data_IF_482968534121
#
_entry.id   IF_482968534121
#
_cell.length_a   1.000
_cell.length_b   1.000
_cell.length_c   1.000
_cell.angle_alpha   90.00
_cell.angle_beta   90.00
_cell.angle_gamma   90.00
#
_symmetry.space_group_name_H-M   'P 1'
#
loop_
_entity.id
_entity.type
_entity.pdbx_description
1 polymer ?
#
# COMPACT_ATOMS: atom_id res chain seq x y z
N UNK A 1 16.95 -21.63 -2.68
CA UNK A 1 15.49 -21.17 -3.69
C UNK A 1 16.06 -19.94 -3.94
N UNK A 2 15.61 -19.95 -5.35
CA UNK A 2 15.67 -18.74 -5.88
C UNK A 2 14.58 -17.81 -5.12
N UNK A 3 14.54 -16.55 -5.49
CA UNK A 3 13.66 -14.97 -4.99
C UNK A 3 12.20 -15.74 -5.46
N UNK A 4 12.30 -16.34 -7.06
CA UNK A 4 11.13 -16.35 -7.98
C UNK A 4 10.72 -17.64 -7.79
N UNK A 5 10.69 -18.99 -7.18
CA UNK A 5 10.50 -19.82 -6.17
C UNK A 5 10.29 -19.85 -5.35
N UNK A 6 10.75 -19.02 -4.43
CA UNK A 6 10.18 -18.50 -2.99
C UNK A 6 8.63 -17.78 -3.19
N UNK A 7 8.83 -16.65 -4.27
CA UNK A 7 7.72 -16.11 -4.13
C UNK A 7 6.39 -17.16 -5.05
N UNK A 8 6.40 -17.88 -5.77
CA UNK A 8 5.48 -19.05 -6.33
C UNK A 8 4.94 -19.88 -5.50
N UNK A 9 6.03 -19.96 -4.51
CA UNK A 9 5.47 -20.69 -3.11
C UNK A 9 4.77 -19.83 -2.14
N UNK A 10 4.92 -18.29 -1.62
CA UNK A 10 4.47 -18.10 -1.10
C UNK A 10 2.78 -16.89 -1.99
N UNK A 11 2.92 -16.95 -3.01
CA UNK A 11 1.02 -16.56 -3.86
C UNK A 11 0.21 -18.25 -3.36
N UNK A 12 0.91 -18.72 -2.96
CA UNK A 12 -0.22 -20.52 -2.82
C UNK A 12 -0.51 -20.08 -1.81
N UNK A 13 -0.17 -19.53 -0.82
CA UNK A 13 -1.06 -19.29 0.46
C UNK A 13 -2.53 -18.34 0.29
N UNK A 14 -3.43 -18.38 0.12
CA UNK A 14 -4.46 -17.42 0.47
C UNK A 14 -4.47 -16.79 1.34
N UNK A 15 -4.28 -15.26 1.47
CA UNK A 15 -4.09 -14.73 2.67
C UNK A 15 -5.19 -13.32 2.39
N UNK A 16 -6.13 -13.23 1.81
CA UNK A 16 -6.67 -11.96 1.73
C UNK A 16 -7.51 -11.18 2.94
N UNK A 17 -7.09 -10.03 3.17
CA UNK A 17 -7.25 -9.11 4.67
C UNK A 17 -8.92 -9.37 4.56
N UNK A 18 -9.87 -8.84 5.68
CA UNK A 18 -11.31 -8.32 5.67
C UNK A 18 -11.58 -7.26 6.44
N UNK A 19 -12.06 -6.14 5.77
CA UNK A 19 -12.23 -4.62 6.85
C UNK A 19 -13.36 -4.55 7.60
N UNK A 20 -14.31 -6.04 7.23
CA UNK A 20 -15.20 -6.06 7.97
C UNK A 20 -14.55 -6.76 9.71
N UNK A 21 -14.38 -7.43 9.73
CA UNK A 21 -13.57 -8.07 10.88
C UNK A 21 -12.80 -7.54 12.20
N UNK A 22 -12.91 -7.35 13.20
CA UNK A 22 -12.34 -6.94 14.12
C UNK A 22 -11.16 -7.65 14.90
N UNK A 23 -10.67 -8.37 14.14
CA UNK A 23 -9.59 -9.25 14.82
C UNK A 23 -8.64 -8.98 14.60
N UNK A 24 -7.08 -9.29 14.92
CA UNK A 24 -5.92 -9.55 14.33
C UNK A 24 -5.01 -10.65 14.77
N UNK A 25 -4.90 -11.14 13.02
CA UNK A 25 -4.99 -10.75 11.90
C UNK A 25 -6.51 -10.65 11.31
N UNK A 26 -6.98 -10.05 10.29
CA UNK A 26 -8.55 -9.81 9.97
C UNK A 26 -8.68 -11.13 9.30
N UNK A 27 -8.19 -12.24 9.07
CA UNK A 27 -8.23 -13.28 8.60
C UNK A 27 -7.19 -14.08 9.08
N UNK A 28 -7.90 -15.47 9.58
CA UNK A 28 -7.03 -16.54 10.73
C UNK A 28 -6.15 -17.25 9.05
N UNK A 29 -6.48 -17.04 7.94
CA UNK A 29 -5.72 -17.99 6.99
C UNK A 29 -4.37 -17.09 6.59
N UNK A 30 -4.36 -15.57 7.33
CA UNK A 30 -2.83 -15.19 7.15
C UNK A 30 -1.77 -16.11 7.90
N UNK A 31 -2.10 -16.23 9.15
CA UNK A 31 -1.26 -17.11 10.00
C UNK A 31 -0.78 -18.22 9.33
N UNK A 32 -0.84 -18.94 8.69
CA UNK A 32 -0.49 -20.30 7.55
C UNK A 32 0.97 -19.91 7.06
N UNK A 33 0.67 -18.10 6.12
CA UNK A 33 2.09 -17.98 5.81
C UNK A 33 2.57 -17.54 6.91
N UNK A 34 2.21 -16.84 7.89
CA UNK A 34 3.05 -16.37 8.89
C UNK A 34 3.69 -17.89 9.45
N UNK A 35 3.37 -18.90 9.74
CA UNK A 35 4.47 -19.73 10.26
C UNK A 35 4.85 -20.32 9.17
N UNK A 36 4.65 -20.31 7.63
CA UNK A 36 5.74 -20.80 6.85
C UNK A 36 6.78 -19.62 6.48
N UNK A 37 6.67 -18.32 6.55
CA UNK A 37 7.66 -17.19 7.19
C UNK A 37 8.83 -18.05 7.81
N UNK A 38 7.80 -18.01 9.02
CA UNK A 38 9.14 -18.25 10.45
C UNK A 38 9.96 -19.34 10.33
N UNK A 39 9.08 -20.76 9.94
CA UNK A 39 10.10 -21.98 9.16
C UNK A 39 10.81 -21.62 8.06
N UNK A 40 11.20 -21.06 7.16
CA UNK A 40 11.84 -20.41 6.14
C UNK A 40 12.91 -20.00 6.79
N UNK A 41 13.15 -18.55 7.43
CA UNK A 41 13.58 -17.81 8.73
C UNK A 41 14.26 -18.78 9.18
N UNK A 42 13.99 -20.13 10.27
CA UNK A 42 14.41 -20.73 10.65
C UNK A 42 15.75 -21.49 10.09
N UNK A 43 15.27 -22.04 8.78
CA UNK A 43 15.91 -23.05 8.28
C UNK A 43 17.07 -22.22 7.32
N UNK A 44 16.88 -21.00 7.52
CA UNK A 44 18.33 -20.16 7.11
C UNK A 44 19.35 -19.99 8.30
N UNK A 45 18.61 -19.98 9.27
CA UNK A 45 19.78 -19.78 10.54
C UNK A 45 18.80 -18.56 11.58
N UNK A 46 17.82 -17.82 10.95
CA UNK A 46 17.80 -16.83 11.62
C UNK A 46 17.05 -17.67 12.92
N UNK A 47 17.49 -17.16 14.12
CA UNK A 47 17.08 -18.62 15.09
C UNK A 47 16.17 -17.56 15.99
N UNK A 48 15.63 -16.86 16.06
CA UNK A 48 14.67 -15.69 17.25
C UNK A 48 13.64 -15.50 15.94
N UNK A 49 13.65 -16.16 14.87
CA UNK A 49 11.90 -16.32 13.89
C UNK A 49 11.03 -16.83 14.39
N UNK A 50 10.16 -16.07 15.01
CA UNK A 50 8.42 -16.22 15.38
C UNK A 50 7.60 -14.99 14.85
N UNK A 51 6.29 -16.00 15.32
CA UNK A 51 5.25 -15.14 14.91
C UNK A 51 4.37 -14.47 16.06
N UNK A 52 4.08 -13.35 16.25
CA UNK A 52 3.34 -12.75 17.33
C UNK A 52 1.87 -13.12 17.80
N UNK A 53 1.68 -12.80 18.87
CA UNK A 53 -0.11 -13.07 19.07
C UNK A 53 -0.84 -12.41 18.41
N UNK A 54 -0.38 -11.49 17.73
CA UNK A 54 -1.39 -10.40 16.69
C UNK A 54 -0.83 -10.84 15.49
N UNK A 55 0.03 -11.66 14.91
CA UNK A 55 -0.02 -12.43 13.96
C UNK A 55 1.60 -11.99 12.96
N UNK A 56 2.21 -11.13 13.48
CA UNK A 56 3.33 -10.31 13.09
C UNK A 56 4.29 -11.23 13.27
N UNK A 57 5.31 -11.51 11.64
CA UNK A 57 6.68 -12.26 11.95
C UNK A 57 8.03 -11.15 12.33
N UNK A 58 8.75 -11.93 13.24
CA UNK A 58 9.72 -10.94 13.21
C UNK A 58 11.13 -11.94 12.95
N UNK A 59 12.39 -11.75 12.82
CA UNK A 59 13.03 -11.75 12.92
C UNK A 59 14.60 -11.00 13.35
N UNK A 60 15.68 -11.81 12.79
CA UNK A 60 17.17 -10.77 12.94
C UNK A 60 18.17 -11.78 12.40
N UNK A 61 18.37 -10.53 11.25
CA UNK A 61 19.78 -11.18 10.16
C UNK A 61 20.97 -10.40 11.70
N UNK A 62 21.73 -11.19 11.94
CA UNK A 62 22.93 -11.09 13.14
C UNK A 62 23.79 -10.05 12.44
N UNK A 63 24.64 -8.79 13.07
CA UNK A 63 25.69 -8.52 12.54
C UNK A 63 27.37 -9.33 12.04
N UNK A 64 27.64 -9.10 11.41
CA UNK A 64 29.34 -10.18 10.84
C UNK A 64 30.27 -9.15 10.83
N UNK A 65 30.19 -7.98 11.48
CA UNK A 65 31.60 -7.31 11.78
C UNK A 65 31.14 -6.42 13.29
N UNK A 66 32.03 -5.81 13.54
CA UNK A 66 32.33 -5.08 14.52
C UNK A 66 32.01 -3.27 14.72
N UNK A 67 31.35 -3.45 13.51
CA UNK A 67 31.07 -1.85 13.30
C UNK A 67 29.85 -1.37 13.76
N UNK A 68 30.13 -0.40 14.89
CA UNK A 68 29.07 0.45 14.58
C UNK A 68 27.94 0.82 14.04
N UNK A 69 27.21 0.16 13.56
CA UNK A 69 25.74 0.48 12.00
C UNK A 69 25.02 0.52 13.20
N UNK A 70 23.93 1.68 12.57
CA UNK A 70 22.38 1.66 13.14
C UNK A 70 22.03 0.07 12.85
N UNK A 71 20.66 0.14 13.77
CA UNK A 71 19.99 -1.51 13.19
C UNK A 71 18.57 -0.83 12.31
N UNK A 72 19.06 -1.84 11.08
CA UNK A 72 18.25 -1.31 9.88
C UNK A 72 16.62 -2.39 9.98
N UNK A 73 15.83 -2.03 9.50
CA UNK A 73 15.03 -2.76 9.41
C UNK A 73 13.91 -2.71 7.74
N UNK A 74 13.70 -3.99 7.50
CA UNK A 74 12.84 -4.46 6.05
C UNK A 74 11.63 -5.14 6.60
N UNK A 75 10.83 -4.69 5.68
CA UNK A 75 9.44 -4.76 6.38
C UNK A 75 8.91 -4.85 5.07
N UNK A 76 7.27 -6.21 4.90
CA UNK A 76 6.14 -5.96 4.14
C UNK A 76 5.29 -6.75 4.66
N UNK A 77 4.14 -6.88 3.51
CA UNK A 77 2.88 -7.49 4.08
C UNK A 77 2.82 -8.55 3.96
N UNK A 78 2.04 -9.33 4.28
CA UNK A 78 1.60 -10.58 3.96
C UNK A 78 0.03 -10.63 3.64
N UNK A 79 -0.85 -9.95 3.23
CA UNK A 79 -1.88 -10.23 3.46
C UNK A 79 -2.05 -9.65 1.84
N UNK A 80 -3.10 -9.85 0.95
CA UNK A 80 -3.31 -9.18 -0.25
C UNK A 80 -4.79 -8.37 -0.18
N UNK A 81 -5.07 -7.87 -1.52
CA UNK A 81 -6.06 -6.81 -0.82
C UNK A 81 -7.35 -8.10 -1.70
N UNK A 82 -8.73 -7.23 -0.59
CA UNK A 82 -10.03 -8.07 -0.98
C UNK A 82 -10.57 -7.39 -2.36
N UNK A 83 -10.11 -6.50 -3.35
CA UNK A 83 -10.33 -6.02 -4.46
C UNK A 83 -11.29 -6.93 -5.57
N UNK A 84 -9.70 -8.32 -5.68
CA UNK A 84 -9.89 -9.24 -6.60
C UNK A 84 -9.80 -10.36 -5.80
N UNK A 85 -10.58 -11.27 -6.33
CA UNK A 85 -10.45 -13.08 -5.79
C UNK A 85 -8.80 -13.06 -5.52
N UNK A 86 -8.48 -14.02 -4.22
CA UNK A 86 -7.29 -14.05 -3.67
C UNK A 86 -6.71 -15.62 -3.28
N UNK A 87 -7.69 -16.64 -4.07
CA UNK A 87 -7.70 -17.75 -3.72
C UNK A 87 -7.17 -18.46 -4.67
N UNK A 88 -6.74 -19.71 -5.07
CA UNK A 88 -6.20 -20.78 -6.02
C UNK A 88 -5.69 -20.20 -6.86
N UNK A 89 -5.04 -18.91 -6.97
CA UNK A 89 -3.93 -18.17 -7.37
C UNK A 89 -3.07 -19.28 -8.47
N UNK A 90 -3.29 -19.46 -10.02
CA UNK A 90 -2.57 -20.14 -10.83
C UNK A 90 -1.47 -19.24 -11.56
N UNK A 91 -0.47 -19.05 -10.69
CA UNK A 91 0.32 -18.32 -10.99
C UNK A 91 1.52 -19.41 -12.16
N UNK A 92 2.20 -18.39 -13.14
CA UNK A 92 3.28 -18.76 -14.27
C UNK A 92 3.72 -17.81 -14.84
N UNK A 93 5.22 -18.39 -15.42
CA UNK A 93 6.31 -17.43 -15.78
C UNK A 93 6.00 -17.50 -17.22
N UNK A 94 6.15 -16.91 -17.91
CA UNK A 94 5.92 -16.26 -19.55
C UNK A 94 7.06 -17.34 -20.12
N UNK A 95 7.48 -17.29 -21.02
CA UNK A 95 9.10 -16.64 -22.24
C UNK A 95 8.79 -14.93 -22.23
N UNK A 96 10.22 -14.65 -22.50
CA UNK A 96 10.57 -13.19 -22.41
C UNK A 96 9.70 -12.55 -23.31
N UNK A 97 8.71 -11.61 -22.82
CA UNK A 97 7.66 -10.67 -23.27
C UNK A 97 8.10 -10.11 -24.85
N UNK A 98 7.59 -10.20 -25.55
CA UNK A 98 7.71 -9.56 -27.15
C UNK A 98 7.15 -8.23 -27.24
N UNK A 99 6.41 -7.81 -26.61
CA UNK A 99 5.62 -6.61 -26.77
C UNK A 99 4.62 -6.57 -27.14
N UNK A 100 3.55 -7.74 -27.10
CA UNK A 100 2.21 -8.11 -27.82
C UNK A 100 1.51 -8.63 -26.42
N UNK A 101 0.09 -8.59 -27.14
CA UNK A 101 -0.97 -9.08 -25.47
C UNK A 101 -0.93 -10.48 -25.28
N UNK A 102 -0.71 -10.73 -23.89
CA UNK A 102 -0.32 -12.08 -23.27
C UNK A 102 -2.13 -12.21 -22.92
N UNK A 103 -1.56 -13.94 -23.62
CA UNK A 103 -3.24 -14.43 -23.21
C UNK A 103 -3.27 -15.34 -22.09
N UNK A 104 -4.18 -14.26 -20.78
CA UNK A 104 -4.24 -15.07 -19.59
C UNK A 104 -4.64 -16.45 -19.96
N UNK A 105 -5.92 -16.48 -20.19
CA UNK A 105 -6.54 -17.55 -20.43
C UNK A 105 -7.77 -17.52 -21.46
N UNK A 106 -7.19 -18.80 -22.45
CA UNK A 106 -7.93 -18.73 -24.07
C UNK A 106 -9.75 -18.99 -23.79
N UNK A 107 -10.28 -20.21 -23.03
CA UNK A 107 -11.42 -20.68 -22.40
C UNK A 107 -12.58 -19.05 -21.96
N UNK A 108 -12.09 -18.42 -21.61
CA UNK A 108 -12.48 -16.79 -20.85
C UNK A 108 -11.85 -16.02 -21.58
N UNK A 109 -11.63 -16.37 -22.75
CA UNK A 109 -10.65 -14.78 -23.61
C UNK A 109 -10.22 -13.68 -22.81
N UNK A 110 -9.64 -13.73 -21.42
CA UNK A 110 -8.69 -12.86 -21.19
C UNK A 110 -7.34 -12.96 -21.36
N UNK A 111 -6.94 -11.23 -21.66
CA UNK A 111 -5.56 -11.28 -21.88
C UNK A 111 -5.29 -9.84 -21.55
N UNK A 112 -4.17 -9.38 -20.87
CA UNK A 112 -3.50 -8.83 -20.58
C UNK A 112 -2.65 -7.74 -22.15
N UNK A 113 -3.05 -6.98 -22.17
CA UNK A 113 -2.49 -6.27 -23.29
C UNK A 113 -1.91 -4.84 -23.16
N UNK A 114 -0.76 -4.43 -24.11
CA UNK A 114 -0.17 -2.94 -23.45
C UNK A 114 -0.92 -1.79 -24.13
N UNK A 115 -2.09 -2.38 -25.00
CA UNK A 115 -2.92 -1.16 -25.14
C UNK A 115 -3.79 -0.56 -24.23
N UNK A 116 -4.40 -1.76 -23.27
CA UNK A 116 -4.94 -1.19 -21.92
C UNK A 116 -4.09 -0.59 -20.72
N UNK A 117 -2.59 -1.65 -20.93
CA UNK A 117 -1.49 -1.48 -19.82
C UNK A 117 -0.35 -0.75 -20.26
N UNK A 118 -0.50 0.30 -20.61
CA UNK A 118 0.76 0.90 -21.65
C UNK A 118 1.88 0.48 -20.90
N UNK A 119 1.96 0.46 -19.63
CA UNK A 119 3.73 0.15 -19.09
C UNK A 119 3.92 -1.00 -19.02
N UNK A 120 3.25 -2.19 -19.33
CA UNK A 120 4.12 -3.53 -19.66
C UNK A 120 4.93 -3.53 -20.77
N UNK A 121 5.17 -2.66 -21.71
CA UNK A 121 5.77 -2.07 -22.68
C UNK A 121 7.59 -2.06 -22.30
N UNK A 122 7.45 -1.58 -20.55
CA UNK A 122 8.78 -1.27 -20.05
C UNK A 122 9.15 -2.70 -19.72
N UNK A 123 8.97 -4.03 -19.79
CA UNK A 123 8.98 -5.77 -19.80
C UNK A 123 9.08 -6.11 -20.80
N UNK A 124 9.32 -5.56 -22.10
CA UNK A 124 9.49 -6.16 -23.04
C UNK A 124 11.39 -6.94 -22.90
N UNK A 125 11.35 -8.19 -23.11
CA UNK A 125 12.43 -8.96 -23.23
C UNK A 125 12.80 -9.55 -21.73
N UNK A 126 11.94 -9.01 -20.49
CA UNK A 126 11.43 -10.04 -19.75
C UNK A 126 10.80 -10.72 -19.05
N UNK A 127 10.95 -12.07 -18.40
CA UNK A 127 10.10 -13.22 -17.99
C UNK A 127 8.92 -12.82 -17.21
N UNK A 128 7.80 -12.41 -17.42
CA UNK A 128 6.80 -12.12 -16.50
C UNK A 128 5.95 -13.12 -15.90
N UNK A 129 5.85 -12.87 -14.43
CA UNK A 129 4.68 -13.77 -13.71
C UNK A 129 3.52 -12.82 -14.16
N UNK A 130 2.64 -14.42 -14.25
CA UNK A 130 1.19 -13.86 -14.32
C UNK A 130 0.43 -15.04 -14.39
N UNK A 131 -1.00 -14.76 -13.70
CA UNK A 131 -2.12 -15.36 -13.51
C UNK A 131 -2.83 -15.76 -14.64
N UNK A 132 -3.67 -16.83 -14.60
CA UNK A 132 -4.77 -16.87 -15.36
C UNK A 132 -5.78 -15.98 -15.68
N UNK A 133 -5.97 -14.12 -15.43
CA UNK A 133 -6.61 -13.59 -15.38
C UNK A 133 -8.12 -14.05 -14.17
N UNK A 134 -8.10 -14.76 -13.41
CA UNK A 134 -9.43 -15.09 -12.59
C UNK A 134 -9.15 -14.62 -11.05
N UNK A 135 -7.75 -14.35 -10.81
CA UNK A 135 -7.50 -13.67 -9.40
C UNK A 135 -6.53 -12.99 -9.83
N UNK A 136 -6.33 -11.99 -8.87
CA UNK A 136 -5.09 -11.29 -8.83
C UNK A 136 -3.71 -12.26 -8.30
N UNK A 137 -2.63 -11.98 -8.62
CA UNK A 137 -1.45 -12.08 -8.23
C UNK A 137 -1.05 -12.43 -6.88
N UNK A 138 -0.87 -11.22 -6.26
CA UNK A 138 -0.63 -11.24 -4.96
C UNK A 138 1.05 -11.04 -4.83
N UNK A 139 1.62 -10.31 -5.73
CA UNK A 139 2.82 -9.49 -5.63
C UNK A 139 2.55 -8.25 -4.94
N UNK A 140 1.84 -7.54 -4.60
CA UNK A 140 1.49 -7.04 -3.82
C UNK A 140 1.09 -7.56 -2.33
N UNK A 141 1.76 -8.21 -1.46
CA UNK A 141 3.21 -7.76 -1.40
C UNK A 141 4.32 -8.93 -0.89
N UNK A 142 3.90 -10.07 -1.62
CA UNK A 142 4.41 -11.36 -1.24
C UNK A 142 5.88 -11.41 -2.41
N UNK A 143 5.50 -10.47 -3.43
CA UNK A 143 7.26 -9.88 -4.13
C UNK A 143 7.96 -9.51 -2.66
N UNK A 144 7.55 -8.77 -2.18
CA UNK A 144 8.59 -7.85 -1.03
C UNK A 144 9.14 -8.83 -0.01
N UNK A 145 8.21 -9.73 0.58
CA UNK A 145 9.00 -10.82 1.42
C UNK A 145 9.20 -11.86 0.86
N UNK A 146 9.30 -12.37 -0.41
CA UNK A 146 10.18 -12.97 -1.35
C UNK A 146 11.65 -12.44 -1.08
N UNK A 147 11.50 -11.59 -1.99
CA UNK A 147 12.97 -10.25 -1.90
C UNK A 147 13.42 -10.72 -0.49
N UNK A 148 12.90 -9.83 0.31
CA UNK A 148 13.44 -9.20 1.75
C UNK A 148 14.52 -10.89 2.04
N UNK A 149 13.42 -12.04 2.27
CA UNK A 149 14.11 -13.15 2.55
C UNK A 149 15.22 -13.97 1.72
N UNK A 150 14.49 -13.50 0.57
CA UNK A 150 16.44 -14.08 -0.78
C UNK A 150 17.54 -13.06 -0.60
N UNK A 151 16.74 -11.89 -0.07
CA UNK A 151 18.50 -10.99 0.23
C UNK A 151 18.28 -10.83 2.07
N UNK A 152 18.00 -11.67 3.18
CA UNK A 152 18.00 -12.32 3.94
C UNK A 152 19.24 -13.47 4.20
N UNK A 153 18.85 -14.69 3.08
CA UNK A 153 19.40 -15.65 2.31
C UNK A 153 21.14 -15.62 2.19
N UNK A 154 21.12 -14.39 1.08
CA UNK A 154 22.48 -13.57 0.67
C UNK A 154 22.93 -12.95 1.82
N UNK A 155 22.93 -12.20 2.88
CA UNK A 155 23.87 -11.37 3.65
C UNK A 155 24.26 -12.64 5.04
N UNK A 156 23.11 -13.76 5.02
CA UNK A 156 23.59 -15.05 6.28
C UNK A 156 24.69 -15.55 5.16
N UNK A 157 25.05 -15.57 3.78
CA UNK A 157 25.54 -16.77 3.06
C UNK A 157 26.91 -15.80 2.83
N UNK A 158 27.17 -14.61 2.63
CA UNK A 158 28.07 -13.74 2.37
C UNK A 158 29.08 -13.21 3.42
N UNK A 159 30.45 -13.12 3.13
CA UNK A 159 31.30 -12.48 4.09
C UNK A 159 31.40 -11.01 4.02
N UNK A 160 30.78 -10.64 3.22
CA UNK A 160 30.63 -9.50 3.01
C UNK A 160 30.19 -8.55 4.59
N UNK A 161 30.42 -7.39 5.04
CA UNK A 161 30.53 -6.86 6.62
C UNK A 161 28.80 -6.16 6.55
N UNK A 162 27.81 -6.39 7.62
CA UNK A 162 26.48 -6.03 7.05
C UNK A 162 26.52 -5.72 8.95
N UNK A 163 25.72 -5.09 9.38
CA UNK A 163 25.38 -4.86 10.54
C UNK A 163 24.14 -5.30 10.69
N UNK A 164 23.29 -4.90 12.26
CA UNK A 164 22.06 -5.89 12.53
C UNK A 164 20.85 -5.38 11.81
N UNK A 165 20.16 -6.54 11.00
CA UNK A 165 19.07 -6.30 9.91
C UNK A 165 17.75 -6.94 10.50
N UNK A 166 16.97 -6.03 11.15
CA UNK A 166 15.56 -6.96 12.39
C UNK A 166 14.47 -6.92 10.38
N UNK A 167 14.37 -8.08 10.46
CA UNK A 167 12.66 -8.23 9.50
C UNK A 167 11.83 -8.45 9.92
N UNK A 168 10.50 -7.82 9.11
CA UNK A 168 9.43 -7.75 10.09
C UNK A 168 8.09 -7.91 8.78
N UNK A 169 7.34 -9.32 9.21
CA UNK A 169 5.90 -9.13 8.11
C UNK A 169 4.67 -8.98 8.53
N UNK A 170 4.04 -7.85 8.07
CA UNK A 170 2.66 -7.53 8.80
C UNK A 170 1.45 -7.97 7.54
N UNK A 171 0.61 -8.25 9.07
CA UNK A 171 -0.67 -9.17 8.49
C UNK A 171 -1.83 -7.19 8.66
N UNK A 172 -2.50 -7.14 7.53
CA UNK A 172 -3.47 -6.39 7.35
C UNK A 172 -3.12 -4.56 6.79
N UNK A 173 -1.89 -4.73 5.86
CA UNK A 173 -1.65 -3.43 5.52
C UNK A 173 -2.95 -3.21 4.12
N UNK A 174 -3.89 -3.92 3.58
CA UNK A 174 -4.52 -3.61 2.53
C UNK A 174 -5.89 -3.15 3.00
N UNK A 175 -6.18 -3.10 4.69
CA UNK A 175 -6.78 -2.82 4.48
C UNK A 175 -6.70 -1.35 6.37
N UNK A 176 -5.39 -1.24 5.96
CA UNK A 176 -5.30 0.16 6.68
C UNK A 176 -4.90 -0.30 7.80
N UNK A 177 -4.47 -1.68 8.54
CA UNK A 177 -4.10 -1.81 9.95
C UNK A 177 -3.09 -2.54 9.86
N UNK A 178 -1.91 -2.49 8.96
CA UNK A 178 -0.59 -3.11 9.12
C UNK A 178 0.35 -2.85 10.08
N UNK A 179 0.65 -1.23 10.66
CA UNK A 179 0.99 -0.85 11.77
C UNK A 179 -0.03 -0.97 12.93
N UNK A 180 -1.17 -1.23 12.90
CA UNK A 180 -1.82 -0.84 13.99
C UNK A 180 -1.13 -1.69 15.51
N UNK A 181 -0.47 -2.53 15.46
CA UNK A 181 -0.39 -3.60 16.66
C UNK A 181 1.72 -3.91 16.36
N UNK A 182 1.65 -3.08 15.52
CA UNK A 182 3.28 -3.35 15.07
C UNK A 182 4.35 -3.13 16.68
N UNK A 183 5.04 -3.55 17.12
CA UNK A 183 5.85 -2.96 18.30
C UNK A 183 7.27 -2.80 17.77
N UNK A 184 7.19 -1.56 17.49
CA UNK A 184 8.64 -0.78 16.88
C UNK A 184 9.71 -0.53 17.89
N UNK A 185 9.02 -0.94 19.38
CA UNK A 185 10.15 -1.01 20.27
C UNK A 185 10.74 -2.13 20.61
N UNK A 186 9.71 -3.41 20.41
CA UNK A 186 10.46 -4.39 20.22
C UNK A 186 11.47 -5.02 19.27
N UNK A 187 10.44 -4.73 18.16
CA UNK A 187 11.33 -4.34 16.63
C UNK A 187 12.76 -3.84 16.79
N UNK A 188 13.10 -3.10 16.94
CA UNK A 188 14.10 -2.85 18.19
C UNK A 188 15.22 -1.96 16.65
N UNK A 189 14.49 -1.72 15.61
CA UNK A 189 15.48 -0.47 14.32
C UNK A 189 15.31 0.51 14.75
N UNK A 190 16.13 1.31 14.55
CA UNK A 190 16.81 3.14 14.28
C UNK A 190 15.94 3.36 13.20
N UNK A 191 15.83 2.43 11.79
CA UNK A 191 15.66 3.19 10.91
C UNK A 191 14.62 1.89 9.73
N UNK A 192 14.05 1.91 9.16
CA UNK A 192 13.51 0.94 8.37
C UNK A 192 13.28 1.17 6.71
N UNK A 193 12.69 0.25 5.57
CA UNK A 193 12.03 -0.33 4.74
C UNK A 193 11.66 -0.99 4.48
N UNK A 194 10.17 0.15 3.84
CA UNK A 194 9.31 -1.04 3.63
C UNK A 194 9.39 -1.51 2.15
N UNK A 195 9.55 -2.98 2.07
CA UNK A 195 9.38 -3.23 0.17
C UNK A 195 8.20 -3.43 -0.19
N UNK A 196 7.34 -2.33 -0.75
CA UNK A 196 5.88 -2.36 -0.67
C UNK A 196 5.50 -1.51 -1.75
N UNK A 197 6.86 -0.92 -2.59
CA UNK A 197 6.39 0.15 -3.88
C UNK A 197 6.15 -0.91 -5.52
N UNK A 198 5.53 0.36 -6.24
CA UNK A 198 5.78 -0.47 -7.47
C UNK A 198 6.93 -1.07 -8.45
N UNK A 199 6.91 -0.09 -9.67
CA UNK A 199 7.94 -0.56 -11.03
C UNK A 199 9.54 -0.61 -10.13
N UNK A 200 10.37 -1.43 -10.82
CA UNK A 200 11.89 -1.11 -10.94
C UNK A 200 11.98 0.48 -10.48
N UNK A 201 12.84 1.07 -9.64
CA UNK A 201 13.42 2.03 -9.39
C UNK A 201 12.45 3.16 -8.75
N UNK A 202 11.53 2.60 -8.48
CA UNK A 202 10.76 3.50 -7.43
C UNK A 202 10.98 3.71 -6.07
N UNK A 203 11.02 4.63 -5.60
CA UNK A 203 11.37 5.14 -3.92
C UNK A 203 10.57 6.29 -3.71
N UNK A 204 10.38 5.62 -2.88
CA UNK A 204 8.73 6.71 -2.86
C UNK A 204 9.51 6.87 -0.41
N UNK A 205 9.15 8.40 -0.44
CA UNK A 205 9.28 9.18 0.89
C UNK A 205 8.12 10.33 1.28
N UNK A 206 7.28 10.36 0.06
CA UNK A 206 5.94 11.17 0.65
C UNK A 206 4.55 10.30 -0.16
N UNK A 207 3.82 10.36 1.02
CA UNK A 207 2.35 9.81 0.33
C UNK A 207 0.96 10.67 0.53
N UNK A 208 -0.19 10.76 0.68
CA UNK A 208 -1.52 11.54 0.72
C UNK A 208 -1.14 11.55 2.41
N UNK A 209 -2.05 13.22 3.09
CA UNK A 209 -2.56 13.28 4.02
C UNK A 209 -3.65 12.93 3.63
N UNK A 210 -4.62 11.99 4.48
CA UNK A 210 -5.91 11.10 4.48
C UNK A 210 -6.63 11.85 5.39
N UNK A 211 -7.82 12.09 4.95
CA UNK A 211 -9.14 12.27 6.00
C UNK A 211 -10.25 11.54 5.33
N UNK A 212 -11.50 10.78 6.60
CA UNK A 212 -12.78 10.38 6.03
C UNK A 212 -13.68 11.86 6.00
N UNK A 213 -14.62 11.71 5.05
CA UNK A 213 -15.79 12.71 5.91
C UNK A 213 -16.87 12.03 5.65
N UNK A 214 -17.81 12.16 6.45
CA UNK A 214 -19.14 11.45 6.34
C UNK A 214 -20.14 13.05 6.74
N UNK A 215 -21.49 12.84 5.78
CA UNK A 215 -22.31 14.26 6.37
C UNK A 215 -23.79 13.57 6.05
N UNK A 216 -24.09 13.70 7.23
CA UNK A 216 -25.34 13.38 7.30
C UNK A 216 -26.20 14.62 6.84
N UNK A 217 -27.51 14.49 6.01
CA UNK A 217 -28.34 15.42 5.82
C UNK A 217 -29.69 14.96 6.19
N UNK A 218 -30.45 16.07 6.99
CA UNK A 218 -31.45 16.13 8.11
C UNK A 218 -32.42 16.62 7.07
N UNK A 219 -33.79 16.39 6.81
CA UNK A 219 -34.65 16.76 5.89
C UNK A 219 -36.16 17.17 6.54
N UNK A 220 -36.59 17.50 5.94
CA UNK A 220 -38.53 17.46 6.28
C UNK A 220 -39.10 17.14 5.04
N UNK A 221 -39.84 15.97 5.67
CA UNK A 221 -41.19 15.46 4.46
C UNK A 221 -42.36 16.30 4.94
N UNK A 222 -43.46 16.31 3.67
CA UNK A 222 -44.46 17.06 4.16
C UNK A 222 -45.14 16.07 2.15
N UNK A 223 -46.51 16.54 2.77
CA UNK A 223 -47.14 16.27 1.43
C UNK A 223 -47.22 17.03 0.34
N UNK A 224 -46.48 16.30 -1.01
CA UNK A 224 -46.04 17.21 -2.29
C UNK A 224 -47.05 17.87 -2.44
N UNK A 225 -47.91 17.88 -2.41
CA UNK A 225 -49.10 19.00 -3.10
C UNK A 225 -49.22 20.10 -1.90
N UNK A 226 -48.38 20.36 -0.66
CA UNK A 226 -48.69 21.45 0.18
C UNK A 226 -46.76 21.57 -0.04
N UNK A 227 -46.30 20.90 -0.15
CA UNK A 227 -44.82 20.90 0.15
C UNK A 227 -43.93 22.57 0.29
N UNK A 228 -44.40 23.50 -0.94
CA UNK A 228 -44.32 25.07 -1.22
C UNK A 228 -43.61 25.59 0.12
N UNK A 229 -42.01 25.67 0.20
CA UNK A 229 -41.63 26.57 1.11
C UNK A 229 -41.44 26.18 2.52
N UNK A 230 -41.53 24.90 2.61
CA UNK A 230 -42.27 23.37 4.07
C UNK A 230 -40.98 22.26 3.70
N UNK A 231 -41.21 21.78 2.45
CA UNK A 231 -40.49 20.71 2.57
C UNK A 231 -39.00 20.81 2.29
N UNK A 232 -38.14 19.87 2.93
CA UNK A 232 -36.76 20.26 2.94
C UNK A 232 -36.04 18.45 2.23
N UNK A 233 -35.63 18.29 1.55
CA UNK A 233 -36.07 17.10 0.74
C UNK A 233 -33.93 16.93 0.88
N UNK A 234 -33.78 15.83 1.54
CA UNK A 234 -32.69 15.79 2.24
C UNK A 234 -31.32 15.47 0.82
N UNK A 235 -32.35 14.27 0.11
CA UNK A 235 -31.71 13.47 -1.28
C UNK A 235 -30.98 15.00 -2.04
N UNK A 236 -32.45 16.00 -2.03
CA UNK A 236 -31.66 16.76 -3.00
C UNK A 236 -30.74 18.16 -2.44
N UNK A 237 -30.72 18.08 -1.48
CA UNK A 237 -29.69 19.43 -0.56
C UNK A 237 -28.76 18.10 -0.82
N UNK A 238 -28.50 16.82 -0.54
CA UNK A 238 -26.95 16.55 -0.91
C UNK A 238 -26.56 16.57 -2.09
N UNK A 239 -27.10 16.48 -3.03
CA UNK A 239 -26.91 16.91 -4.61
C UNK A 239 -26.12 18.58 -4.23
N UNK A 240 -27.25 19.00 -3.99
CA UNK A 240 -26.62 20.70 -4.41
C UNK A 240 -25.69 20.52 -3.46
N UNK A 241 -25.33 20.07 -1.67
CA UNK A 241 -24.14 20.45 -1.79
C UNK A 241 -22.79 19.56 -2.20
N UNK A 242 -22.84 18.47 -2.83
CA UNK A 242 -21.76 18.01 -3.62
C UNK A 242 -21.81 18.57 -4.76
N UNK A 243 -22.55 20.14 -5.36
CA UNK A 243 -22.36 20.80 -6.50
C UNK A 243 -21.53 21.75 -5.56
N UNK A 244 -21.18 22.18 -4.06
CA UNK A 244 -20.49 22.95 -3.98
C UNK A 244 -19.08 22.46 -3.84
N UNK A 245 -18.59 21.53 -3.75
CA UNK A 245 -17.44 21.12 -3.96
C UNK A 245 -16.62 21.72 -5.11
N UNK A 246 -15.29 21.59 -5.60
CA UNK A 246 -14.68 21.47 -6.09
C UNK A 246 -14.86 20.30 -7.82
N UNK A 247 -15.07 20.66 -8.63
CA UNK A 247 -15.77 19.44 -9.68
C UNK A 247 -14.77 19.04 -10.09
N UNK A 248 -13.84 19.95 -10.62
CA UNK A 248 -12.63 18.86 -11.13
C UNK A 248 -11.26 18.27 -10.75
N UNK A 249 -11.58 18.54 -8.72
CA UNK A 249 -11.01 18.00 -7.87
C UNK A 249 -11.42 16.70 -7.47
N UNK A 250 -11.52 15.38 -8.12
CA UNK A 250 -11.55 13.77 -8.33
C UNK A 250 -10.69 13.32 -8.85
N UNK A 251 -10.52 12.23 -8.44
CA UNK A 251 -9.76 11.43 -8.89
C UNK A 251 -9.39 11.00 -10.60
N UNK A 252 -10.81 11.22 -10.89
CA UNK A 252 -10.90 10.91 -12.33
C UNK A 252 -9.78 12.55 -13.24
N UNK A 253 -9.62 13.24 -12.47
CA UNK A 253 -9.18 14.63 -12.89
C UNK A 253 -7.91 14.95 -12.50
N UNK A 254 -7.34 14.03 -11.16
CA UNK A 254 -6.20 14.76 -10.36
C UNK A 254 -5.28 13.40 -10.46
N UNK A 255 -3.64 14.05 -10.74
CA UNK A 255 -2.75 12.78 -10.73
C UNK A 255 -1.39 13.46 -10.05
N UNK A 256 -0.49 12.64 -9.81
CA UNK A 256 0.88 13.14 -9.46
C UNK A 256 0.30 13.80 -8.10
N UNK A 257 0.93 14.31 -7.44
CA UNK A 257 0.13 15.72 -6.50
C UNK A 257 -0.37 16.14 -6.22
N UNK A 258 -1.73 16.11 -7.03
CA UNK A 258 -3.05 17.16 -6.83
C UNK A 258 -3.63 16.28 -5.80
N UNK A 259 -4.23 16.41 -4.85
CA UNK A 259 -5.04 16.29 -4.21
C UNK A 259 -6.36 16.35 -4.24
N UNK A 260 -7.28 15.21 -3.91
CA UNK A 260 -8.75 15.21 -4.46
C UNK A 260 -10.06 14.99 -3.07
N UNK A 261 -11.62 15.05 -3.48
CA UNK A 261 -12.63 14.78 -2.32
C UNK A 261 -12.97 13.10 -3.55
N UNK A 262 -13.23 12.60 -2.79
CA UNK A 262 -13.56 11.00 -3.93
C UNK A 262 -14.80 10.87 -3.06
N UNK A 263 -16.30 11.04 -3.67
CA UNK A 263 -17.47 10.63 -3.14
C UNK A 263 -17.22 9.40 -2.99
N UNK A 264 -17.32 7.96 -2.41
CA UNK A 264 -17.46 6.81 -2.21
C UNK A 264 -18.72 6.40 -2.47
N UNK A 265 -19.85 6.71 -1.58
CA UNK A 265 -20.69 6.58 -1.39
C UNK A 265 -22.12 7.68 -1.09
N UNK A 266 -23.33 7.22 -1.48
CA UNK A 266 -24.09 8.48 -1.52
C UNK A 266 -25.52 7.56 -0.89
N UNK A 267 -26.24 8.08 -0.48
CA UNK A 267 -27.62 7.33 0.03
C UNK A 267 -28.83 8.61 0.02
N UNK A 268 -29.74 8.61 0.07
CA UNK A 268 -30.77 9.39 0.48
C UNK A 268 -32.07 9.44 0.27
N UNK A 269 -33.05 9.73 0.64
CA UNK A 269 -34.43 9.73 0.22
C UNK A 269 -35.10 11.07 1.25
N UNK A 270 -36.11 11.53 1.27
CA UNK A 270 -36.69 12.74 1.82
C UNK A 270 -36.24 13.25 2.65
N UNK A 271 -36.27 12.68 4.22
CA UNK A 271 -35.88 12.59 5.33
C UNK A 271 -34.32 12.73 5.58
N UNK A 272 -33.87 11.88 5.19
CA UNK A 272 -31.94 11.53 5.41
C UNK A 272 -31.66 10.97 4.11
N UNK A 273 -30.67 11.68 4.80
CA UNK A 273 -29.13 11.62 3.18
C UNK A 273 -27.86 11.62 3.87
N UNK A 274 -27.13 10.68 3.15
CA UNK A 274 -25.50 10.58 4.03
C UNK A 274 -24.58 10.25 2.85
N UNK A 275 -23.45 11.24 2.81
CA UNK A 275 -22.38 11.34 1.63
C UNK A 275 -20.97 10.91 2.21
N UNK A 276 -20.66 9.55 2.08
CA UNK A 276 -18.91 9.48 2.41
C UNK A 276 -18.14 10.27 1.66
N UNK A 277 -17.22 10.13 1.91
CA UNK A 277 -16.14 10.88 0.74
C UNK A 277 -14.75 10.71 1.71
N UNK A 278 -13.80 10.69 0.86
CA UNK A 278 -12.05 10.77 0.96
C UNK A 278 -11.67 11.90 0.87
N UNK A 279 -10.77 12.60 1.48
CA UNK A 279 -10.22 13.55 1.64
C UNK A 279 -8.79 13.52 1.03
N UNK A 280 -8.46 13.46 0.61
CA UNK A 280 -6.63 13.41 -0.02
C UNK A 280 -5.52 14.64 -0.53
N UNK A 281 -4.56 14.62 0.31
CA UNK A 281 -3.68 15.74 -0.48
C UNK A 281 -1.84 15.32 -0.21
N UNK A 282 -0.88 15.54 -0.36
CA UNK A 282 0.44 15.54 -0.44
C UNK A 282 0.70 16.66 0.49
N UNK A 283 0.84 17.78 0.29
CA UNK A 283 0.55 18.94 0.91
C UNK A 283 -0.46 19.05 2.34
N UNK A 284 0.12 19.40 2.89
CA UNK A 284 -0.38 19.41 4.60
C UNK A 284 -1.03 20.67 4.72
N UNK A 285 -0.95 22.02 4.28
CA UNK A 285 -1.72 22.77 3.98
C UNK A 285 -3.01 22.83 3.14
N UNK A 286 -2.68 22.44 2.45
CA UNK A 286 -3.96 22.51 1.39
C UNK A 286 -4.75 21.14 1.76
N UNK A 287 -4.32 20.04 2.67
CA UNK A 287 -5.29 19.09 3.19
C UNK A 287 -6.20 19.65 3.68
N UNK A 288 -5.63 20.52 5.16
CA UNK A 288 -6.29 21.24 5.78
C UNK A 288 -7.18 22.03 5.02
N UNK A 289 -6.68 22.87 4.07
CA UNK A 289 -7.60 24.07 4.01
C UNK A 289 -9.17 23.08 2.73
N UNK A 290 -8.85 21.95 2.15
CA UNK A 290 -9.70 20.80 1.77
C UNK A 290 -10.32 20.92 2.63
N UNK A 291 -10.38 20.20 3.99
CA UNK A 291 -11.53 20.00 4.70
C UNK A 291 -12.41 21.40 5.42
N UNK A 292 -11.63 22.74 5.43
CA UNK A 292 -12.19 23.36 5.75
C UNK A 292 -13.56 23.96 4.39
N UNK A 293 -13.30 23.47 3.31
CA UNK A 293 -13.84 23.59 2.22
C UNK A 293 -15.31 23.08 2.32
N UNK A 294 -14.92 21.86 2.94
CA UNK A 294 -16.55 20.73 3.08
C UNK A 294 -17.00 21.49 4.70
N UNK A 295 -16.38 22.28 5.31
CA UNK A 295 -16.99 22.70 6.59
C UNK A 295 -17.97 23.72 6.19
N UNK A 296 -17.07 24.89 5.58
CA UNK A 296 -17.87 26.16 4.81
C UNK A 296 -19.03 25.34 3.31
N UNK A 297 -19.01 24.35 2.95
CA UNK A 297 -20.14 23.71 2.08
C UNK A 297 -21.08 23.30 3.11
N UNK A 298 -21.03 22.20 4.41
CA UNK A 298 -22.00 22.18 5.52
C UNK A 298 -22.64 23.79 5.60
N UNK A 299 -21.54 24.44 6.20
CA UNK A 299 -22.39 25.51 6.62
C UNK A 299 -23.07 26.27 5.77
N UNK A 300 -23.43 26.63 4.45
CA UNK A 300 -23.77 26.83 3.88
C UNK A 300 -25.21 26.15 3.14
N UNK A 301 -25.20 25.02 3.44
CA UNK A 301 -26.46 24.43 3.51
C UNK A 301 -27.21 24.56 4.83
N UNK A 302 -26.71 24.92 6.14
CA UNK A 302 -27.43 24.86 6.69
C UNK A 302 -27.60 26.44 7.11
N UNK A 303 -27.41 27.17 6.70
CA UNK A 303 -27.48 28.98 6.00
C UNK A 303 -29.04 28.90 5.34
N UNK A 304 -28.92 27.96 4.37
CA UNK A 304 -29.84 27.45 3.43
C UNK A 304 -31.27 27.17 3.93
N UNK A 305 -31.07 26.12 4.85
CA UNK A 305 -31.69 25.45 5.08
C UNK A 305 -32.34 25.15 6.40
N UNK A 306 -31.66 26.07 7.08
CA UNK A 306 -31.56 25.79 8.81
C UNK A 306 -30.36 25.14 9.58
N UNK A 307 -29.99 25.55 10.64
CA UNK A 307 -29.27 24.89 11.49
C UNK A 307 -29.02 23.48 11.76
N UNK A 308 -28.58 22.61 11.87
CA UNK A 308 -28.08 21.20 12.11
C UNK A 308 -29.11 20.50 10.49
N UNK A 309 -28.99 20.87 9.53
CA UNK A 309 -29.41 20.51 8.09
C UNK A 309 -28.50 19.47 7.63
N UNK A 310 -27.15 19.91 7.61
CA UNK A 310 -25.91 19.12 7.29
C UNK A 310 -24.92 18.77 8.54
N UNK A 311 -25.04 17.77 8.70
CA UNK A 311 -23.74 17.38 10.22
C UNK A 311 -22.92 16.57 9.24
N UNK A 312 -21.58 17.00 9.69
CA UNK A 312 -20.55 16.54 9.33
C UNK A 312 -19.27 16.12 10.42
N UNK A 313 -18.97 14.76 9.93
CA UNK A 313 -18.16 14.56 10.68
C UNK A 313 -16.81 14.01 10.04
N UNK A 314 -15.71 14.87 10.29
CA UNK A 314 -13.96 14.14 9.91
C UNK A 314 -13.52 13.57 10.63
N UNK A 315 -12.45 12.87 10.02
CA UNK A 315 -11.55 11.98 10.74
C UNK A 315 -10.48 11.67 9.63
N UNK A 316 -9.10 12.30 10.30
CA UNK A 316 -7.83 12.13 9.71
C UNK A 316 -7.97 10.37 9.89
N UNK A 317 -6.81 10.07 8.75
CA UNK A 317 -6.57 8.36 9.13
C UNK A 317 -4.71 8.35 8.97
N UNK A 318 -4.54 9.08 7.98
CA UNK A 318 -2.82 9.21 7.81
C UNK A 318 -2.01 10.29 7.22
N UNK A 319 -0.93 10.40 8.12
CA UNK A 319 -0.23 12.01 7.16
C UNK A 319 0.97 11.62 6.14
N UNK A 320 1.62 12.44 5.67
CA UNK A 320 2.29 12.61 4.77
C UNK A 320 3.72 12.10 5.51
N UNK A 321 4.40 11.03 5.38
CA UNK A 321 5.82 10.45 6.24
C UNK A 321 6.80 12.00 5.71
N UNK A 322 6.83 12.08 4.60
CA UNK A 322 7.75 13.37 4.13
C UNK A 322 8.12 14.34 5.46
N UNK A 323 7.47 14.77 6.46
CA UNK A 323 7.61 15.48 7.82
C UNK A 323 8.84 14.52 8.60
N UNK A 324 8.22 12.86 8.65
CA UNK A 324 9.23 12.37 9.36
C UNK A 324 10.48 11.70 8.65
N UNK A 325 10.52 11.82 7.50
CA UNK A 325 11.94 11.51 6.29
C UNK A 325 12.52 12.33 6.56
N UNK A 326 12.23 13.61 6.53
CA UNK A 326 13.25 14.63 5.86
C UNK A 326 14.24 15.25 6.70
N UNK A 327 14.07 14.76 7.83
CA UNK A 327 15.49 14.67 9.13
C UNK A 327 16.41 13.53 8.43
N UNK A 328 15.87 12.53 7.84
CA UNK A 328 16.72 11.13 7.70
C UNK A 328 16.82 11.18 6.33
N UNK A 329 17.45 12.10 5.27
CA UNK A 329 17.33 12.16 3.95
C UNK A 329 18.39 11.21 3.60
N UNK A 330 19.51 10.94 4.53
CA UNK A 330 20.58 9.93 4.13
C UNK A 330 20.19 8.30 3.94
N UNK A 331 18.49 8.39 4.40
CA UNK A 331 18.45 6.81 3.65
C UNK A 331 17.48 6.92 2.59
N UNK A 332 16.83 8.05 1.98
CA UNK A 332 17.03 7.95 0.42
C UNK A 332 18.37 7.96 -0.50
N UNK A 333 19.35 9.22 0.24
CA UNK A 333 20.33 8.96 -0.67
C UNK A 333 21.26 7.27 -0.48
N UNK A 334 20.61 6.35 0.35
CA UNK A 334 21.56 5.32 0.64
C UNK A 334 20.71 4.41 -0.13
N UNK A 335 19.48 4.33 -0.34
CA UNK A 335 18.74 4.02 -1.49
C UNK A 335 18.94 3.42 -2.98
N UNK A 336 18.97 5.31 -3.04
CA UNK A 336 19.80 5.88 -4.73
C UNK A 336 21.00 5.09 -4.95
N UNK A 337 22.31 5.15 -4.10
CA UNK A 337 23.03 4.48 -4.02
C UNK A 337 23.35 3.09 -4.32
N UNK A 338 22.72 2.21 -3.76
CA UNK A 338 22.21 1.01 -3.74
C UNK A 338 21.79 0.24 -5.15
N UNK A 339 20.97 1.42 -5.40
CA UNK A 339 19.74 1.00 -6.55
C UNK A 339 20.98 1.12 -7.55
N UNK A 340 21.90 2.57 -8.03
CA UNK A 340 22.44 2.85 -9.23
C UNK A 340 23.84 1.83 -8.99
N UNK A 341 24.28 1.38 -7.90
CA UNK A 341 25.08 0.04 -8.24
C UNK A 341 24.50 -1.29 -8.27
N UNK A 342 23.55 -1.65 -8.52
CA UNK A 342 23.23 -2.72 -9.48
C UNK A 342 22.84 -2.35 -10.66
N UNK A 343 23.21 -1.25 -11.04
CA UNK A 343 22.20 -0.63 -12.78
C UNK A 343 21.41 0.19 -12.54
N UNK A 344 20.13 0.26 -11.82
CA UNK A 344 19.20 0.68 -11.46
C UNK A 344 19.05 2.14 -11.34
N UNK A 345 18.06 3.08 -12.26
CA UNK A 345 17.86 4.53 -12.11
C UNK A 345 17.33 4.45 -10.84
N UNK A 346 17.13 5.64 -10.02
CA UNK A 346 16.33 5.82 -8.68
C UNK A 346 15.38 6.83 -9.29
N UNK A 347 13.93 6.55 -9.55
CA UNK A 347 12.77 7.68 -9.41
C UNK A 347 12.45 7.93 -8.10
N UNK A 348 12.03 9.05 -7.93
CA UNK A 348 11.47 9.13 -7.05
C UNK A 348 9.71 9.45 -7.68
N UNK A 349 8.93 8.70 -6.07
CA UNK A 349 7.42 8.70 -6.68
C UNK A 349 6.56 9.20 -5.54
N UNK A 350 5.32 9.97 -5.85
CA UNK A 350 5.13 10.25 -4.47
C UNK A 350 3.65 9.33 -4.91
N UNK A 351 3.36 8.09 -3.24
CA UNK A 351 2.24 7.31 -3.10
C UNK A 351 0.83 8.07 -3.19
N UNK A 352 -0.21 7.49 -3.55
CA UNK A 352 -1.38 8.63 -3.88
C UNK A 352 -1.85 7.69 -2.87
N UNK A 353 -1.38 7.05 -2.12
CA UNK A 353 -2.53 5.96 -1.10
C UNK A 353 -1.70 6.44 0.38
N UNK A 354 -1.80 5.38 1.52
CA UNK A 354 -1.32 4.98 2.52
C UNK A 354 -0.45 3.95 1.97
N UNK A 355 0.34 3.31 3.23
CA UNK A 355 1.46 2.48 3.52
C UNK A 355 2.11 2.33 5.12
N UNK A 356 2.01 1.12 5.45
CA UNK A 356 2.58 0.89 6.55
C UNK A 356 3.72 1.28 7.09
N UNK A 357 4.93 1.74 5.99
CA UNK A 357 5.67 2.36 6.22
C UNK A 357 5.72 4.25 6.92
N UNK A 358 4.42 5.26 6.51
CA UNK A 358 3.78 6.05 6.71
C UNK A 358 3.81 6.25 7.95
N UNK A 359 2.87 5.37 8.51
CA UNK A 359 2.33 5.10 9.88
C UNK A 359 3.60 4.99 10.81
N UNK A 360 4.37 3.72 10.63
CA UNK A 360 5.76 3.90 11.41
C UNK A 360 6.44 4.68 11.34
N UNK A 361 6.72 5.77 10.52
CA UNK A 361 7.39 6.85 10.75
C UNK A 361 6.72 7.88 11.54
N UNK A 362 5.16 7.85 11.90
CA UNK A 362 4.97 8.86 13.08
C UNK A 362 4.88 8.23 14.04
N UNK A 363 4.96 6.68 14.39
CA UNK A 363 5.64 6.34 15.45
C UNK A 363 6.99 5.73 15.88
N UNK A 364 7.66 6.58 15.24
CA UNK A 364 8.93 6.65 15.20
C UNK A 364 9.76 6.02 14.96
N UNK A 365 9.50 5.49 13.66
CA UNK A 365 10.79 4.61 12.98
C UNK A 365 10.42 4.99 11.16
N UNK A 366 11.41 6.24 11.29
CA UNK A 366 11.90 6.30 10.10
C UNK A 366 11.67 5.25 8.83
N UNK A 367 10.84 5.37 7.74
CA UNK A 367 10.84 4.17 6.82
C UNK A 367 9.94 4.42 5.40
N UNK A 368 10.92 4.65 4.83
CA UNK A 368 10.45 5.27 3.61
C UNK A 368 10.12 3.85 2.55
N UNK A 369 9.80 3.94 1.54
CA UNK A 369 9.25 2.72 0.65
C UNK A 369 10.39 2.35 -0.50
N UNK A 370 10.52 0.84 -0.73
CA UNK A 370 11.09 0.61 -1.80
C UNK A 370 10.74 -0.04 -2.51
N UNK A 371 10.75 -0.09 -4.26
CA UNK A 371 10.04 -0.95 -5.11
C UNK A 371 10.36 -2.40 -5.22
N UNK A 372 9.05 -3.19 -5.33
CA UNK A 372 9.15 -4.65 -5.56
C UNK A 372 9.13 -5.29 -7.06
N UNK A 373 8.70 -4.33 -8.04
CA UNK A 373 8.91 -4.70 -9.82
C UNK A 373 7.37 -4.55 -10.45
N UNK A 374 6.58 -5.06 -9.10
CA UNK A 374 5.07 -5.44 -9.49
C UNK A 374 4.38 -4.29 -10.14
N UNK A 375 3.10 -4.44 -10.87
CA UNK A 375 2.79 -3.49 -11.63
C UNK A 375 0.98 -4.39 -11.78
N UNK A 376 0.00 -3.04 -11.88
CA UNK A 376 -1.58 -3.55 -11.76
C UNK A 376 -2.10 -3.84 -11.03
N UNK A 377 -1.63 -3.50 -9.36
CA UNK A 377 -1.87 -4.60 -8.00
C UNK A 377 -3.22 -4.16 -8.07
N UNK A 378 -3.50 -5.00 -6.70
CA UNK A 378 -5.40 -5.10 -6.61
C UNK A 378 -6.48 -5.37 -7.83
N UNK A 379 -5.56 -6.20 -8.71
CA UNK A 379 -6.32 -6.44 -10.06
C UNK A 379 -5.77 -8.12 -10.33
N UNK A 380 -6.59 -7.87 -11.32
CA UNK A 380 -6.33 -9.77 -12.35
C UNK A 380 -5.27 -9.66 -13.13
N UNK A 381 -4.98 -8.70 -13.48
CA UNK A 381 -3.87 -8.33 -14.55
C UNK A 381 -2.64 -7.94 -14.11
N UNK A 382 -2.42 -8.11 -12.72
CA UNK A 382 -1.50 -7.84 -11.57
C UNK A 382 -0.53 -8.77 -12.15
N UNK A 383 0.65 -8.56 -12.67
CA UNK A 383 2.28 -9.07 -13.05
C UNK A 383 3.38 -8.82 -12.22
N UNK A 384 4.24 -9.64 -12.59
CA UNK A 384 5.77 -9.04 -11.96
C UNK A 384 7.08 -9.07 -13.14
N UNK A 385 7.65 -9.12 -13.22
CA UNK A 385 8.66 -9.49 -14.11
C UNK A 385 10.30 -10.35 -13.41
N UNK A 386 10.02 -11.26 -13.39
CA UNK A 386 11.09 -12.44 -12.46
C UNK A 386 12.28 -11.63 -12.54
N UNK A 387 12.74 -11.19 -13.25
CA UNK A 387 14.27 -10.34 -13.91
C UNK A 387 14.60 -9.33 -12.90
N UNK A 388 13.40 -8.41 -12.68
CA UNK A 388 13.17 -7.68 -11.75
C UNK A 388 13.44 -7.82 -10.41
N UNK A 389 12.51 -9.01 -9.87
CA UNK A 389 12.48 -9.48 -8.56
C UNK A 389 14.39 -9.81 -8.27
N UNK A 390 14.76 -10.76 -8.91
CA UNK A 390 16.42 -11.02 -8.84
C UNK A 390 17.27 -9.75 -8.65
N UNK A 391 16.86 -8.34 -9.71
CA UNK A 391 17.42 -7.12 -9.34
C UNK A 391 17.36 -6.77 -7.83
N UNK A 392 15.96 -6.56 -7.50
CA UNK A 392 15.48 -6.08 -6.13
C UNK A 392 16.44 -6.87 -5.05
N UNK A 393 16.10 -8.18 -5.24
CA UNK A 393 16.88 -9.02 -3.78
C UNK A 393 18.44 -8.30 -3.62
N UNK A 394 19.10 -8.35 -5.33
CA UNK A 394 20.80 -7.55 -4.79
C UNK A 394 20.67 -6.56 -4.30
N UNK A 395 19.65 -5.62 -4.89
CA UNK A 395 19.25 -4.25 -4.52
C UNK A 395 19.32 -4.35 -2.96
N UNK A 396 18.60 -4.68 -2.71
CA UNK A 396 18.55 -4.95 -0.94
C UNK A 396 19.59 -5.53 0.32
N UNK A 397 20.14 -6.58 -0.87
CA UNK A 397 21.90 -7.19 -0.15
C UNK A 397 22.95 -5.62 0.13
N UNK A 398 23.22 -5.38 -1.45
CA UNK A 398 23.65 -4.06 -1.32
C UNK A 398 23.62 -3.06 -0.64
N UNK A 399 22.46 -2.48 -0.28
CA UNK A 399 21.90 -1.47 0.26
C UNK A 399 22.17 -1.80 1.94
N UNK A 400 21.98 -3.16 2.56
CA UNK A 400 22.80 -3.24 3.85
C UNK A 400 24.07 -3.35 3.81
N UNK A 401 24.75 -3.89 2.57
CA UNK A 401 26.61 -4.40 2.37
C UNK A 401 26.95 -2.54 2.29
N UNK A 402 26.90 -2.06 2.14
CA UNK A 402 27.43 -0.44 2.05
C UNK A 402 26.93 0.35 2.96
N UNK A 403 26.19 0.17 4.35
CA UNK A 403 26.19 1.15 5.18
C UNK A 403 27.18 0.86 6.35
N UNK A 404 28.14 -0.39 5.86
CA UNK A 404 29.00 -0.93 6.51
C UNK A 404 30.79 -0.85 5.81
N UNK A 405 30.46 -0.19 5.12
CA UNK A 405 31.32 0.82 4.09
C UNK A 405 31.61 1.93 4.96
#
# INVERSE_FOLDING_TARGET
MTVVERFLKLVSYPTTSDEASETCPSTARQLALAQELVRQMQDMGIADAHVDQDGYVYGTVPANCDKKIPVYGLIAHMDTSPDAPGENIRARITEPYDGGDIVLNEEKHIMLSPKEYPQLKNSVGKRLIVTDGTTLLGADDKAGVAEILSAAQLLLTSEKPHGTIKLAFTPDEEIGRGADRFDVKGFGADYAYTVDGGALGELEYENFNAASAKIEICGKSIHPGSAKGQMVNAALVAMELHGLLPALETPYYTEKYKGFYHLVAMRGETEQAELQYIIRDHDRAKFEARKAVMEKACAEIDRRYGAGTAVLTLRDSYYNMKEKIAPCMFLIENAKKAMESVGVTPKIVPIRGGTDGARLSFEGLPCPNLCTGGENFHGRFEYIPADDMETITNLLAQLMWQLAE
#
